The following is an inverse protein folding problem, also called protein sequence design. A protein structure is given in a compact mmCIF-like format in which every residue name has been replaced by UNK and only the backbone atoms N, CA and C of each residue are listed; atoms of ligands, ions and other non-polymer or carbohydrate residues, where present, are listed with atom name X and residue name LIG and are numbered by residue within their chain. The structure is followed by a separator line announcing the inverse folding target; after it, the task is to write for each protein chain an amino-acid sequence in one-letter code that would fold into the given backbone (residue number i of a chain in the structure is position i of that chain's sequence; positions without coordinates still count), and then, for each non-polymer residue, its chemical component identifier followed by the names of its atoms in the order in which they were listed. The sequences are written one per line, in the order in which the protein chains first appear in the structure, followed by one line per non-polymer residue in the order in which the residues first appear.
data_IF_739879458056
#
_entry.id   IF_739879458056
#
_cell.length_a   1.000
_cell.length_b   1.000
_cell.length_c   1.000
_cell.angle_alpha   90.00
_cell.angle_beta   90.00
_cell.angle_gamma   90.00
#
_symmetry.space_group_name_H-M   'P 1'
#
loop_
_entity.id
_entity.type
_entity.pdbx_description
1 polymer ?
#
# COMPACT_ATOMS: atom_id res chain seq x y z
N UNK A 1 20.82 -23.25 -18.29
CA UNK A 1 20.60 -21.79 -18.54
C UNK A 1 20.12 -20.99 -19.75
N UNK A 2 20.54 -21.81 -20.78
CA UNK A 2 20.06 -21.80 -21.97
C UNK A 2 18.54 -21.39 -23.15
N UNK A 3 17.41 -21.87 -21.76
CA UNK A 3 16.32 -21.43 -22.25
C UNK A 3 15.88 -19.97 -21.95
N UNK A 4 15.94 -19.46 -21.21
CA UNK A 4 15.60 -18.01 -20.75
C UNK A 4 15.61 -17.22 -21.56
N UNK A 5 17.34 -17.20 -22.04
CA UNK A 5 17.50 -16.49 -22.63
C UNK A 5 16.95 -16.16 -23.81
N UNK A 6 16.54 -17.71 -25.23
CA UNK A 6 15.40 -17.66 -25.92
C UNK A 6 14.00 -17.11 -25.64
N UNK A 7 13.37 -17.38 -24.63
CA UNK A 7 12.37 -16.33 -24.56
C UNK A 7 12.15 -15.17 -24.86
N UNK A 8 13.13 -14.40 -23.85
CA UNK A 8 13.79 -12.90 -23.60
C UNK A 8 13.94 -12.84 -25.40
N UNK A 9 14.34 -13.44 -26.04
CA UNK A 9 14.92 -12.80 -27.18
C UNK A 9 13.86 -12.33 -28.36
N UNK A 10 13.18 -13.69 -28.37
CA UNK A 10 11.61 -14.33 -29.12
C UNK A 10 10.40 -12.63 -28.95
N UNK A 11 10.52 -12.54 -27.59
CA UNK A 11 9.70 -11.20 -27.01
C UNK A 11 10.15 -10.56 -27.36
N UNK A 12 11.76 -9.94 -27.06
CA UNK A 12 11.98 -8.63 -27.90
C UNK A 12 11.26 -8.84 -29.33
N UNK A 13 11.85 -9.42 -30.26
CA UNK A 13 11.85 -9.79 -31.83
C UNK A 13 10.22 -9.24 -32.47
N UNK A 14 9.37 -10.48 -31.03
CA UNK A 14 7.75 -9.84 -31.34
C UNK A 14 7.61 -7.98 -31.50
N UNK A 15 8.12 -7.58 -30.50
CA UNK A 15 8.06 -6.22 -30.38
C UNK A 15 8.54 -5.42 -31.21
N UNK A 16 9.44 -5.57 -31.53
CA UNK A 16 10.56 -5.10 -32.13
C UNK A 16 9.26 -4.85 -34.00
N UNK A 17 9.15 -6.09 -34.06
CA UNK A 17 7.99 -6.46 -35.27
C UNK A 17 6.71 -5.82 -35.15
N UNK A 18 5.94 -6.01 -33.90
CA UNK A 18 5.03 -5.09 -33.94
C UNK A 18 5.18 -3.38 -33.58
N UNK A 19 6.17 -2.88 -33.84
CA UNK A 19 6.16 -1.30 -33.69
C UNK A 19 6.49 -1.27 -34.73
N UNK A 20 7.07 -1.83 -36.19
CA UNK A 20 6.84 -1.65 -37.34
C UNK A 20 5.88 -1.91 -38.14
N UNK A 21 4.46 -1.99 -37.69
CA UNK A 21 3.17 -2.35 -38.08
C UNK A 21 2.54 -0.54 -38.37
N UNK A 22 1.40 -0.57 -39.60
CA UNK A 22 0.72 0.04 -39.62
C UNK A 22 0.03 0.56 -38.20
N UNK A 23 -0.44 -0.54 -37.75
CA UNK A 23 -1.65 -0.65 -36.69
C UNK A 23 -0.66 0.69 -35.24
N UNK A 24 0.67 0.16 -35.09
CA UNK A 24 1.64 0.94 -34.12
C UNK A 24 1.30 2.17 -34.63
N UNK A 25 1.90 2.16 -35.69
CA UNK A 25 2.04 4.23 -36.10
C UNK A 25 0.66 4.63 -35.94
N UNK A 26 -0.38 3.79 -36.75
CA UNK A 26 -1.66 4.84 -36.71
C UNK A 26 -2.15 5.36 -34.91
N UNK A 27 -1.56 4.06 -34.22
CA UNK A 27 -1.76 4.65 -32.78
C UNK A 27 -1.18 5.54 -32.08
N UNK A 28 0.15 5.74 -32.50
CA UNK A 28 1.38 6.85 -32.25
C UNK A 28 0.58 8.10 -32.60
N UNK A 29 0.50 8.45 -33.72
CA UNK A 29 -0.64 9.33 -34.68
C UNK A 29 -1.81 9.81 -33.97
N UNK A 30 -2.86 8.70 -33.54
CA UNK A 30 -3.97 8.93 -32.82
C UNK A 30 -3.29 10.28 -31.23
N UNK A 31 -2.21 9.29 -30.62
CA UNK A 31 -1.98 9.93 -29.80
C UNK A 31 -1.58 11.60 -29.42
N UNK A 32 -0.74 11.38 -30.87
CA UNK A 32 0.10 13.02 -30.97
C UNK A 32 -1.51 13.55 -31.77
N UNK A 33 -2.38 13.17 -32.15
CA UNK A 33 -3.60 14.34 -32.79
C UNK A 33 -4.91 14.55 -31.50
N UNK A 34 -4.70 13.42 -30.51
CA UNK A 34 -5.35 13.90 -29.26
C UNK A 34 -4.95 15.15 -28.65
N UNK A 35 -5.49 16.36 -28.40
CA UNK A 35 -5.11 17.50 -27.59
C UNK A 35 -4.45 17.22 -26.55
N UNK A 36 -3.88 17.49 -26.17
CA UNK A 36 -3.13 17.78 -24.72
C UNK A 36 -4.53 17.79 -23.82
N UNK A 37 -5.60 17.59 -23.25
CA UNK A 37 -6.23 18.23 -22.24
C UNK A 37 -5.25 18.44 -20.99
N UNK A 38 -5.19 19.30 -20.99
CA UNK A 38 -4.60 20.04 -20.02
C UNK A 38 -5.94 19.97 -18.66
N UNK A 39 -6.04 19.10 -18.37
CA UNK A 39 -7.05 19.15 -17.40
C UNK A 39 -6.40 20.63 -15.85
N UNK A 40 -7.01 21.78 -16.23
CA UNK A 40 -7.04 21.94 -14.76
C UNK A 40 -6.98 21.03 -13.93
N UNK A 41 -5.97 21.11 -12.57
CA UNK A 41 -6.55 20.49 -11.67
C UNK A 41 -7.85 20.67 -11.20
N UNK A 42 -8.79 19.59 -11.09
CA UNK A 42 -9.82 20.00 -10.25
C UNK A 42 -9.98 20.84 -9.31
N UNK A 43 -10.75 21.98 -9.38
CA UNK A 43 -11.00 23.12 -8.55
C UNK A 43 -11.86 22.45 -7.95
N UNK A 44 -11.74 21.83 -6.75
CA UNK A 44 -12.94 20.84 -5.96
C UNK A 44 -13.08 22.08 -5.33
N UNK A 45 -14.48 22.72 -5.74
CA UNK A 45 -15.46 23.59 -5.01
C UNK A 45 -15.67 23.27 -3.93
N UNK A 46 -15.39 23.09 -2.61
CA UNK A 46 -15.52 22.64 -1.33
C UNK A 46 -16.79 23.23 -1.13
N UNK A 47 -18.48 23.12 -1.78
CA UNK A 47 -19.41 23.80 -0.84
C UNK A 47 -19.14 23.26 0.81
N UNK A 48 -18.71 24.55 1.35
CA UNK A 48 -19.15 24.44 2.75
C UNK A 48 -20.66 24.31 3.17
N UNK A 49 -21.59 23.62 3.41
CA UNK A 49 -22.95 23.61 3.96
C UNK A 49 -22.49 23.72 4.77
N UNK A 50 -22.86 25.37 5.16
CA UNK A 50 -23.02 25.80 6.84
C UNK A 50 -23.91 24.67 7.69
N UNK A 51 -23.23 23.66 8.21
CA UNK A 51 -24.11 23.17 9.12
C UNK A 51 -23.62 24.24 10.73
N UNK A 52 -25.14 24.67 10.45
CA UNK A 52 -25.63 26.18 11.76
C UNK A 52 -25.88 24.98 13.07
N UNK A 53 -25.15 24.01 13.03
CA UNK A 53 -25.47 23.49 15.05
C UNK A 53 -24.16 24.17 15.32
N UNK A 54 -24.49 24.66 16.57
CA UNK A 54 -22.85 25.27 17.52
C UNK A 54 -22.43 23.74 17.89
N UNK A 55 -21.45 23.21 17.27
CA UNK A 55 -20.44 22.02 17.39
C UNK A 55 -19.82 22.58 18.54
N UNK A 56 -19.90 21.63 19.47
CA UNK A 56 -19.24 21.81 21.11
C UNK A 56 -18.15 21.35 20.76
N UNK A 57 -16.66 22.29 19.97
CA UNK A 57 -15.56 22.16 19.75
C UNK A 57 -14.79 21.24 20.95
N UNK A 58 -15.26 21.44 22.23
CA UNK A 58 -14.78 20.67 23.11
C UNK A 58 -15.49 19.33 23.91
N UNK A 59 -16.35 19.04 23.17
CA UNK A 59 -16.96 17.76 22.85
C UNK A 59 -16.50 16.90 21.73
N UNK A 60 -16.54 17.76 21.01
CA UNK A 60 -15.63 16.60 19.80
C UNK A 60 -14.17 16.06 20.43
N UNK A 61 -13.65 17.22 20.58
CA UNK A 61 -11.80 16.93 20.99
C UNK A 61 -11.99 16.02 22.33
N UNK A 62 -13.01 16.16 22.98
CA UNK A 62 -12.69 14.74 24.10
C UNK A 62 -13.45 13.57 23.67
N UNK A 63 -14.23 13.36 22.92
CA UNK A 63 -14.65 12.07 21.79
C UNK A 63 -13.19 11.53 21.51
N UNK A 64 -12.73 12.74 20.43
CA UNK A 64 -11.75 12.39 19.34
C UNK A 64 -10.47 11.63 20.50
N UNK A 65 -10.20 12.68 21.89
CA UNK A 65 -9.35 11.99 22.37
C UNK A 65 -9.28 10.67 23.20
N UNK A 66 -10.64 9.97 23.69
CA UNK A 66 -11.20 9.31 23.90
C UNK A 66 -10.65 7.85 22.78
N UNK A 67 -11.43 8.29 21.82
CA UNK A 67 -10.96 7.58 20.32
C UNK A 67 -9.74 7.38 20.22
N UNK A 68 -9.03 8.11 19.89
CA UNK A 68 -7.27 7.73 20.22
C UNK A 68 -6.83 6.96 21.53
N UNK A 69 -6.86 7.30 22.16
CA UNK A 69 -6.59 6.37 23.77
C UNK A 69 -7.31 4.86 23.37
N UNK A 70 -8.18 4.53 22.54
CA UNK A 70 -9.09 3.10 22.15
C UNK A 70 -8.21 2.96 21.12
N UNK A 71 -7.98 3.20 20.83
CA UNK A 71 -7.36 2.54 19.31
C UNK A 71 -5.93 2.65 19.43
N UNK A 72 -5.37 3.68 19.56
CA UNK A 72 -3.78 3.79 19.36
C UNK A 72 -3.04 2.22 19.97
N UNK A 73 -3.65 1.59 21.24
CA UNK A 73 -2.81 0.08 21.30
C UNK A 73 -2.75 -0.44 20.42
N UNK A 74 -3.63 -1.06 19.24
CA UNK A 74 -3.62 -1.71 18.25
C UNK A 74 -2.75 -1.10 17.27
N UNK A 75 -3.00 0.22 16.86
CA UNK A 75 -2.19 0.55 16.29
C UNK A 75 -0.70 0.81 16.46
N UNK A 76 -0.18 1.01 17.35
CA UNK A 76 0.86 0.33 17.74
C UNK A 76 1.49 -0.56 17.47
N UNK A 77 1.13 -1.90 18.17
CA UNK A 77 1.32 -2.92 17.77
C UNK A 77 1.68 -3.59 16.26
N UNK A 78 0.34 -2.63 15.64
CA UNK A 78 0.95 -3.21 14.00
C UNK A 78 1.91 -2.08 13.42
N UNK A 79 2.25 -0.92 14.32
CA UNK A 79 3.27 -0.12 13.77
C UNK A 79 4.49 -1.03 14.25
N UNK A 80 4.61 -1.31 14.78
CA UNK A 80 5.77 -1.94 15.81
C UNK A 80 6.04 -3.57 15.15
N UNK A 81 5.23 -4.04 14.84
CA UNK A 81 5.16 -5.47 13.71
C UNK A 81 5.88 -4.86 12.52
N UNK A 82 5.36 -3.89 11.86
CA UNK A 82 6.21 -3.72 10.38
C UNK A 82 7.38 -3.29 10.66
N UNK A 83 7.64 -2.16 11.79
CA UNK A 83 9.11 -1.78 12.15
C UNK A 83 9.82 -2.71 12.39
N UNK A 84 9.71 -3.93 13.09
CA UNK A 84 10.37 -5.60 13.34
C UNK A 84 10.69 -5.55 11.54
N UNK A 85 9.29 -5.75 10.81
CA UNK A 85 9.93 -6.64 9.57
C UNK A 85 10.57 -5.58 8.85
N UNK A 86 10.99 -4.40 9.04
CA UNK A 86 11.74 -3.67 8.17
C UNK A 86 13.23 -3.89 8.59
N UNK A 87 13.33 -3.76 10.57
CA UNK A 87 14.61 -3.57 10.36
C UNK A 87 15.36 -4.98 11.10
N UNK A 88 14.79 -5.94 11.17
CA UNK A 88 15.20 -7.15 11.78
C UNK A 88 14.90 -8.06 11.25
N UNK A 89 14.32 -8.27 10.41
CA UNK A 89 14.37 -9.22 9.19
C UNK A 89 15.35 -9.72 8.22
N UNK A 90 16.46 -9.56 8.51
CA UNK A 90 17.25 -9.78 6.75
C UNK A 90 17.33 -10.21 5.66
N UNK A 91 16.38 -11.66 6.14
CA UNK A 91 16.86 -12.84 5.45
C UNK A 91 15.61 -12.83 4.38
N UNK A 92 14.78 -12.11 4.66
CA UNK A 92 13.17 -11.69 3.54
C UNK A 92 13.10 -10.97 2.72
N UNK A 93 11.81 -10.82 2.26
CA UNK A 93 11.84 -9.63 1.33
C UNK A 93 11.67 -8.00 1.58
N UNK A 94 12.05 -8.06 3.14
CA UNK A 94 12.28 -6.73 3.50
C UNK A 94 13.16 -5.88 3.44
N UNK A 95 14.20 -6.46 2.68
CA UNK A 95 15.93 -6.05 2.73
C UNK A 95 15.14 -5.07 0.88
N UNK A 96 14.11 -4.52 0.44
CA UNK A 96 13.97 -3.77 -0.88
C UNK A 96 13.40 -2.33 0.13
N UNK A 97 12.56 -2.71 1.04
CA UNK A 97 11.99 -1.16 1.78
C UNK A 97 13.26 -0.88 2.49
N UNK A 98 14.02 -1.82 3.22
CA UNK A 98 15.15 -0.83 3.52
C UNK A 98 16.30 0.04 2.95
N UNK A 99 16.86 -0.59 1.76
CA UNK A 99 17.39 -0.40 0.69
C UNK A 99 16.86 0.77 0.01
N UNK A 100 15.87 0.73 -0.44
CA UNK A 100 15.09 1.68 -0.71
C UNK A 100 14.61 3.19 0.13
N UNK A 101 14.77 2.80 1.48
CA UNK A 101 14.71 4.31 2.13
C UNK A 101 15.91 4.69 2.56
N UNK A 102 17.30 3.92 2.91
CA UNK A 102 18.44 4.48 3.04
C UNK A 102 19.20 4.90 1.84
N UNK A 103 19.25 4.22 0.57
CA UNK A 103 20.21 4.53 -0.75
C UNK A 103 19.37 5.13 -1.48
N UNK A 104 17.82 5.30 -1.69
CA UNK A 104 17.74 6.14 -2.28
C UNK A 104 16.84 7.70 -1.98
N UNK A 105 16.48 7.17 -0.67
CA UNK A 105 15.49 8.30 -0.20
C UNK A 105 16.57 8.85 1.03
N UNK A 106 17.55 8.59 1.33
CA UNK A 106 18.59 9.16 2.14
C UNK A 106 18.32 9.22 3.55
N UNK A 107 17.74 8.51 4.01
CA UNK A 107 16.91 8.58 5.38
C UNK A 107 17.85 7.35 6.23
N UNK A 108 18.76 7.96 7.17
CA UNK A 108 19.61 7.83 8.39
C UNK A 108 18.82 6.36 8.98
N UNK A 109 19.09 5.50 9.77
CA UNK A 109 18.78 4.62 9.90
C UNK A 109 18.34 5.10 11.43
N UNK A 110 18.60 6.15 12.09
CA UNK A 110 18.33 6.46 13.40
C UNK A 110 16.65 7.06 13.11
N UNK A 111 16.57 7.79 11.36
CA UNK A 111 15.12 8.58 11.41
C UNK A 111 14.21 7.56 11.19
N UNK A 112 14.63 6.30 10.36
CA UNK A 112 13.35 5.33 10.54
C UNK A 112 13.27 4.53 11.59
N UNK A 113 14.02 4.43 12.66
CA UNK A 113 14.18 4.00 14.30
C UNK A 113 13.04 5.19 14.70
N UNK A 114 13.53 6.32 15.20
CA UNK A 114 12.70 7.78 15.33
C UNK A 114 10.88 7.99 15.09
N UNK A 115 11.01 7.53 13.80
CA UNK A 115 9.16 7.72 12.98
C UNK A 115 8.82 6.06 12.89
N UNK A 116 9.26 5.27 13.11
CA UNK A 116 8.88 3.59 13.41
C UNK A 116 8.70 3.28 12.11
N UNK A 117 9.50 3.66 10.80
CA UNK A 117 8.89 3.69 9.74
C UNK A 117 8.51 1.86 9.80
N UNK A 118 7.88 0.98 8.78
CA UNK A 118 7.85 -0.09 8.55
C UNK A 118 7.84 -0.39 7.31
N UNK A 119 7.42 -1.95 6.91
CA UNK A 119 7.41 -2.29 5.36
C UNK A 119 6.18 -3.48 5.54
N UNK A 120 5.59 -3.81 4.58
CA UNK A 120 5.09 -4.71 4.55
C UNK A 120 5.18 -5.54 2.88
N UNK A 121 5.51 -6.53 2.98
CA UNK A 121 6.47 -7.69 2.40
C UNK A 121 5.19 -7.72 1.18
N UNK A 122 6.51 -7.92 0.04
CA UNK A 122 5.24 -8.13 -1.15
C UNK A 122 5.15 -9.88 -0.99
N UNK A 123 3.31 -10.13 -1.49
CA UNK A 123 3.56 -11.91 -0.64
C UNK A 123 2.83 -12.32 -2.17
N UNK A 124 3.63 -12.90 -2.90
CA UNK A 124 3.39 -13.56 -3.73
C UNK A 124 2.73 -14.86 -3.68
N UNK A 125 2.14 -15.66 -2.42
CA UNK A 125 2.01 -16.77 -1.88
C UNK A 125 1.02 -16.92 -0.75
N UNK A 126 0.56 -17.67 -0.36
CA UNK A 126 -0.66 -18.08 1.10
C UNK A 126 0.21 -17.78 2.23
N UNK A 127 1.32 -17.15 2.02
CA UNK A 127 2.14 -15.73 2.93
C UNK A 127 1.17 -14.89 3.12
N UNK A 128 0.22 -14.12 2.53
CA UNK A 128 -0.84 -12.88 2.17
C UNK A 128 -1.46 -12.67 3.63
N UNK A 129 -1.55 -14.04 4.63
CA UNK A 129 -1.76 -13.89 5.94
C UNK A 129 -0.70 -13.41 6.92
N UNK A 130 0.30 -13.06 6.56
CA UNK A 130 1.48 -12.48 7.97
C UNK A 130 0.81 -11.85 8.68
N UNK A 131 0.27 -10.56 8.56
CA UNK A 131 0.14 -9.85 9.62
C UNK A 131 -1.49 -10.80 10.42
N UNK A 132 -2.56 -11.38 9.60
CA UNK A 132 -3.55 -11.99 10.37
C UNK A 132 -3.05 -13.02 11.05
N UNK A 133 -1.88 -13.63 11.19
CA UNK A 133 -1.35 -14.85 11.86
C UNK A 133 -0.94 -14.51 13.20
N UNK A 134 -0.08 -13.07 13.10
CA UNK A 134 0.92 -12.38 14.07
C UNK A 134 -0.30 -11.77 14.75
N UNK A 135 -1.35 -10.98 14.80
CA UNK A 135 -3.00 -11.17 15.13
C UNK A 135 -3.30 -11.88 16.13
N UNK A 136 -3.72 -12.73 15.41
CA UNK A 136 -4.53 -14.10 16.07
C UNK A 136 -4.00 -14.50 17.32
N UNK A 137 -2.08 -14.62 16.98
CA UNK A 137 -1.17 -15.25 18.03
C UNK A 137 -1.25 -14.06 19.18
N UNK A 138 -1.74 -13.06 18.92
CA UNK A 138 -1.75 -11.79 19.95
C UNK A 138 -3.13 -11.65 20.29
N UNK A 139 -4.12 -12.69 20.31
CA UNK A 139 -5.76 -11.85 20.68
C UNK A 139 -6.17 -11.18 19.84
N UNK A 140 -6.05 -10.22 18.95
CA UNK A 140 -5.95 -9.29 18.10
C UNK A 140 -7.77 -8.99 17.71
N UNK A 141 -8.48 -8.56 17.43
CA UNK A 141 -9.81 -9.11 17.17
C UNK A 141 -9.64 -8.62 15.37
N UNK A 142 -9.98 -9.29 15.06
CA UNK A 142 -10.28 -9.40 13.55
C UNK A 142 -11.24 -8.63 12.79
N UNK A 143 -12.15 -8.50 13.14
CA UNK A 143 -13.34 -7.18 12.95
C UNK A 143 -12.66 -5.95 13.63
N UNK A 144 -12.15 -5.45 14.08
CA UNK A 144 -11.42 -4.43 14.04
C UNK A 144 -10.29 -3.69 13.33
N UNK A 145 -9.68 -5.27 12.43
CA UNK A 145 -8.59 -4.73 11.54
C UNK A 145 -9.25 -4.66 10.12
N UNK A 146 -10.46 -5.04 10.28
CA UNK A 146 -11.38 -5.19 9.01
C UNK A 146 -11.98 -3.48 9.12
N UNK A 147 -12.37 -3.16 9.83
CA UNK A 147 -12.66 -2.15 10.73
C UNK A 147 -11.90 -0.60 9.91
N UNK A 148 -10.54 -0.89 10.61
CA UNK A 148 -9.48 -0.16 10.31
C UNK A 148 -8.90 -0.07 9.26
N UNK A 149 -9.00 -1.45 8.30
CA UNK A 149 -8.62 -1.11 7.34
C UNK A 149 -7.19 -1.85 6.94
N UNK A 150 -6.75 -2.44 7.86
CA UNK A 150 -5.46 -3.03 7.84
C UNK A 150 -5.76 -4.27 7.15
N UNK A 151 -6.86 -5.25 6.82
CA UNK A 151 -7.26 -6.45 6.31
C UNK A 151 -8.29 -6.06 5.50
N UNK A 152 -8.84 -6.94 4.73
CA UNK A 152 -9.52 -6.82 3.42
C UNK A 152 -10.28 -8.36 3.18
N UNK A 153 -11.35 -8.26 3.82
CA UNK A 153 -12.31 -9.41 3.52
C UNK A 153 -12.63 -9.91 2.21
N UNK A 154 -12.99 -10.71 1.77
CA UNK A 154 -12.63 -11.74 0.24
C UNK A 154 -13.50 -12.39 0.09
N UNK A 155 -14.65 -12.92 -0.86
CA UNK A 155 -15.19 -14.30 -0.96
C UNK A 155 -14.77 -15.01 -2.16
N UNK A 156 -14.58 -16.18 -2.27
CA UNK A 156 -13.89 -16.79 -3.14
C UNK A 156 -15.30 -17.42 -4.20
N UNK A 157 -14.63 -18.04 -5.26
CA UNK A 157 -16.11 -18.48 -6.38
C UNK A 157 -16.69 -19.50 -5.64
N UNK A 158 -16.65 -20.32 -4.59
CA UNK A 158 -17.00 -21.18 -3.80
C UNK A 158 -17.57 -20.68 -2.25
N UNK A 159 -18.16 -19.32 -2.64
CA UNK A 159 -18.56 -18.70 -1.14
C UNK A 159 -18.04 -18.66 0.46
N UNK A 160 -16.94 -18.79 0.08
CA UNK A 160 -15.76 -18.85 1.51
C UNK A 160 -15.28 -17.42 1.42
N UNK A 161 -15.41 -17.11 2.74
CA UNK A 161 -14.93 -16.11 3.44
C UNK A 161 -13.10 -16.11 3.49
N UNK A 162 -12.40 -15.50 2.75
CA UNK A 162 -11.17 -15.05 3.32
C UNK A 162 -11.01 -13.87 3.32
N UNK A 163 -9.67 -13.76 4.05
CA UNK A 163 -8.62 -12.26 4.28
C UNK A 163 -7.55 -12.21 3.77
N UNK A 164 -7.12 -10.71 3.46
CA UNK A 164 -5.89 -10.71 3.04
C UNK A 164 -5.52 -9.08 3.78
N UNK A 165 -3.98 -9.02 3.48
CA UNK A 165 -3.85 -7.80 4.25
C UNK A 165 -3.85 -7.03 3.29
N UNK A 166 -4.05 -5.56 3.50
CA UNK A 166 -4.23 -4.17 2.95
C UNK A 166 -3.21 -3.80 2.06
N UNK A 167 -2.40 -4.03 2.74
CA UNK A 167 -0.80 -3.25 2.45
C UNK A 167 0.20 -4.57 2.12
N UNK A 168 0.73 -4.11 0.84
CA UNK A 168 1.72 -5.11 -0.20
C UNK A 168 3.19 -4.54 -0.35
N UNK A 169 4.08 -5.11 -0.26
CA UNK A 169 5.24 -4.40 -1.29
C UNK A 169 5.32 -2.87 -0.79
N UNK A 170 5.26 -2.65 0.53
CA UNK A 170 4.67 -0.89 0.66
C UNK A 170 5.86 -1.25 1.88
N UNK A 171 6.14 0.73 1.72
CA UNK A 171 7.02 1.18 3.08
C UNK A 171 5.08 1.93 3.72
N UNK A 172 5.70 1.43 5.12
CA UNK A 172 4.69 1.78 5.94
C UNK A 172 4.87 3.01 6.83
N UNK A 173 4.37 4.09 6.74
CA UNK A 173 4.25 5.34 7.49
C UNK A 173 3.58 5.58 8.78
N UNK A 174 3.93 5.24 9.93
CA UNK A 174 2.69 5.26 10.99
C UNK A 174 2.18 6.79 10.92
N UNK A 175 0.85 6.98 11.29
CA UNK A 175 0.15 8.49 11.78
C UNK A 175 -0.36 8.35 12.82
#
# INVERSE_FOLDING_TARGET
MKKLSNRLQKSLEKINNFMKTQEFKNLIQQQTSTPNIFCEPFKYQFHHNKINNPIDEKEINATKTQLFKEISPLFNQIRDYYHYLLTTNRNNESHLGLEYLTQKRKLTIETIKEFKLGYAPLSDKSLSFRLLNYCKKKNIDTTKLIEYGFIKDKTNQQNKKYYHDTFHGSIIIPH
#
